data_IF_530783555162
#
_entry.id   IF_530783555162
#
_cell.length_a   1.000
_cell.length_b   1.000
_cell.length_c   1.000
_cell.angle_alpha   90.00
_cell.angle_beta   90.00
_cell.angle_gamma   90.00
#
_symmetry.space_group_name_H-M   'P 1'
#
loop_
_entity.id
_entity.type
_entity.pdbx_description
1 polymer ?
#
# COMPACT_ATOMS: atom_id res chain seq x y z
N UNK A 1 -36.53 20.29 3.44
CA UNK A 1 -37.07 18.69 3.77
C UNK A 1 -36.28 17.71 4.44
N UNK A 2 -35.32 17.43 4.25
CA UNK A 2 -34.39 16.28 4.57
C UNK A 2 -33.90 16.77 6.18
N UNK A 3 -34.29 17.71 6.94
CA UNK A 3 -33.54 18.46 8.09
C UNK A 3 -34.69 18.14 8.89
N UNK A 4 -36.59 17.45 8.12
CA UNK A 4 -36.98 17.40 9.14
C UNK A 4 -37.36 16.16 9.08
N UNK A 5 -36.68 15.23 8.17
CA UNK A 5 -37.02 13.80 8.14
C UNK A 5 -35.98 13.09 8.90
N UNK A 6 -35.03 13.77 8.62
CA UNK A 6 -33.58 13.19 10.37
C UNK A 6 -34.61 13.66 11.49
N UNK A 7 -35.73 14.21 12.07
CA UNK A 7 -36.09 14.79 13.47
C UNK A 7 -36.86 14.03 13.13
N UNK A 8 -38.24 13.60 12.27
CA UNK A 8 -39.14 12.28 12.48
C UNK A 8 -38.18 11.18 12.45
N UNK A 9 -37.12 10.62 11.96
CA UNK A 9 -36.65 9.40 11.92
C UNK A 9 -35.09 9.51 12.25
N UNK A 10 -34.91 9.67 13.90
CA UNK A 10 -33.68 10.07 14.34
C UNK A 10 -32.90 8.65 14.23
N UNK A 11 -33.37 7.53 13.92
CA UNK A 11 -32.37 6.39 13.94
C UNK A 11 -32.15 5.82 12.44
N UNK A 12 -32.26 6.44 11.75
CA UNK A 12 -31.99 6.60 10.06
C UNK A 12 -30.82 6.88 9.14
N UNK A 13 -29.53 6.11 9.13
CA UNK A 13 -27.96 6.62 9.07
C UNK A 13 -28.40 6.95 7.40
N UNK A 14 -28.98 6.20 6.77
CA UNK A 14 -29.15 6.79 5.44
C UNK A 14 -29.78 8.04 5.10
N UNK A 15 -30.54 8.98 6.00
CA UNK A 15 -31.24 10.28 6.46
C UNK A 15 -30.38 11.25 6.95
N UNK A 16 -29.08 10.74 7.66
CA UNK A 16 -28.64 11.33 8.22
C UNK A 16 -27.12 11.97 6.98
N UNK A 17 -26.66 10.58 6.42
CA UNK A 17 -25.77 10.66 5.22
C UNK A 17 -26.27 11.56 4.09
N UNK A 18 -27.32 11.76 3.93
CA UNK A 18 -28.09 12.38 2.59
C UNK A 18 -27.83 13.59 3.07
N UNK A 19 -28.51 13.50 3.99
CA UNK A 19 -28.62 15.85 4.47
C UNK A 19 -27.37 15.86 4.78
N UNK A 20 -26.38 14.95 5.21
CA UNK A 20 -24.71 15.80 5.47
C UNK A 20 -23.96 16.06 3.98
N UNK A 21 -24.44 15.21 2.99
CA UNK A 21 -24.11 15.49 1.56
C UNK A 21 -24.70 16.64 0.39
N UNK A 22 -25.48 16.92 1.39
CA UNK A 22 -26.50 18.11 0.76
C UNK A 22 -26.31 19.53 1.31
N UNK A 23 -25.64 19.17 2.85
CA UNK A 23 -25.01 20.60 3.60
C UNK A 23 -24.01 21.17 2.78
N UNK A 24 -23.39 22.99 3.49
CA UNK A 24 -22.11 22.95 3.53
C UNK A 24 -21.11 22.17 4.79
N UNK A 25 -20.05 22.32 4.44
CA UNK A 25 -19.15 21.65 5.90
C UNK A 25 -19.79 21.93 7.01
N UNK A 26 -20.05 23.35 7.62
CA UNK A 26 -19.87 23.53 8.60
C UNK A 26 -21.41 23.11 9.05
N UNK A 27 -22.33 23.23 8.44
CA UNK A 27 -23.39 22.07 8.59
C UNK A 27 -23.66 21.15 8.84
N UNK A 28 -23.02 20.19 7.49
CA UNK A 28 -22.22 18.84 7.66
C UNK A 28 -21.85 18.61 8.63
N UNK A 29 -20.68 19.31 9.30
CA UNK A 29 -20.22 18.56 10.53
C UNK A 29 -21.35 18.86 11.29
N UNK A 30 -22.09 19.65 11.89
CA UNK A 30 -22.97 19.76 12.91
C UNK A 30 -23.95 18.17 12.67
N UNK A 31 -24.95 18.19 11.39
CA UNK A 31 -25.57 17.48 11.37
C UNK A 31 -24.56 15.64 11.55
N UNK A 32 -23.12 15.23 11.44
CA UNK A 32 -22.74 13.95 11.32
C UNK A 32 -22.49 14.49 13.25
N UNK A 33 -22.46 15.21 13.56
CA UNK A 33 -22.15 15.36 15.00
C UNK A 33 -23.32 14.87 15.74
N UNK A 34 -24.68 15.44 15.44
CA UNK A 34 -25.80 15.19 16.31
C UNK A 34 -26.15 13.66 15.46
N UNK A 35 -25.67 12.94 14.31
CA UNK A 35 -26.19 11.62 14.02
C UNK A 35 -25.04 10.85 14.91
N UNK A 36 -24.23 11.33 15.72
CA UNK A 36 -23.67 10.21 15.87
C UNK A 36 -23.96 10.02 17.52
N UNK A 37 -24.47 11.29 18.02
CA UNK A 37 -25.14 11.47 19.22
C UNK A 37 -26.75 9.79 19.19
N UNK A 38 -26.99 10.52 18.45
CA UNK A 38 -28.29 9.52 18.10
C UNK A 38 -28.18 7.93 17.72
N UNK A 39 -27.31 7.74 17.27
CA UNK A 39 -26.51 6.66 16.35
C UNK A 39 -25.02 6.35 16.68
N UNK A 40 -24.36 6.03 18.20
CA UNK A 40 -23.57 5.98 18.06
C UNK A 40 -22.77 4.64 17.71
N UNK A 41 -23.54 3.71 17.06
CA UNK A 41 -22.86 2.23 16.97
C UNK A 41 -22.55 2.12 15.98
N UNK A 42 -23.00 3.31 14.80
CA UNK A 42 -22.98 2.86 13.19
C UNK A 42 -21.54 3.84 12.67
N UNK A 43 -20.83 2.35 12.19
CA UNK A 43 -19.12 3.11 11.51
C UNK A 43 -19.18 3.90 10.13
N UNK A 44 -20.33 4.21 9.13
CA UNK A 44 -20.37 4.28 8.30
C UNK A 44 -21.14 6.05 8.30
N UNK A 45 -21.48 6.84 9.25
CA UNK A 45 -20.98 8.07 10.09
C UNK A 45 -20.03 8.73 10.46
N UNK A 46 -18.94 7.89 10.87
CA UNK A 46 -17.55 7.78 11.03
C UNK A 46 -16.95 8.23 9.40
N UNK A 47 -17.18 7.07 9.42
CA UNK A 47 -16.26 7.26 7.70
C UNK A 47 -16.74 8.52 6.58
N UNK A 48 -18.31 8.80 6.76
CA UNK A 48 -18.48 9.57 6.00
C UNK A 48 -18.18 10.93 6.83
N UNK A 49 -18.09 11.16 7.60
CA UNK A 49 -17.50 12.30 8.73
C UNK A 49 -15.86 12.65 8.23
N UNK A 50 -14.96 11.60 8.45
CA UNK A 50 -13.67 11.22 7.54
C UNK A 50 -13.58 11.67 6.14
N UNK A 51 -14.88 11.44 5.54
CA UNK A 51 -14.59 11.77 3.82
C UNK A 51 -15.08 13.07 3.45
N UNK A 52 -15.80 13.57 5.00
CA UNK A 52 -15.96 15.39 4.63
C UNK A 52 -14.81 16.15 4.92
N UNK A 53 -13.89 15.35 6.24
CA UNK A 53 -13.13 16.36 6.33
C UNK A 53 -11.71 16.26 5.15
N UNK A 54 -11.60 14.95 4.47
CA UNK A 54 -10.60 14.67 3.36
C UNK A 54 -11.28 15.75 1.94
N UNK A 55 -12.79 16.04 1.54
CA UNK A 55 -12.47 16.44 0.66
C UNK A 55 -12.58 18.35 1.06
N UNK A 56 -12.34 18.77 2.25
CA UNK A 56 -12.21 19.70 2.41
C UNK A 56 -10.71 20.07 3.29
N UNK A 57 -9.59 18.97 2.62
CA UNK A 57 -8.17 19.16 2.68
C UNK A 57 -7.44 19.00 4.49
N UNK A 58 -8.70 18.77 5.36
CA UNK A 58 -7.86 18.55 6.49
C UNK A 58 -7.16 17.03 6.79
N UNK A 59 -6.96 16.36 6.44
CA UNK A 59 -5.88 15.37 6.27
C UNK A 59 -5.36 15.20 7.47
N UNK A 60 -5.19 15.35 8.44
CA UNK A 60 -5.09 15.13 9.76
C UNK A 60 -5.92 14.55 10.80
N UNK A 61 -6.72 15.26 10.75
CA UNK A 61 -7.89 15.29 10.74
C UNK A 61 -8.88 13.85 10.68
N UNK A 62 -9.00 13.27 9.44
CA UNK A 62 -8.93 12.38 8.74
C UNK A 62 -8.58 10.65 10.20
N UNK A 63 -7.19 10.99 10.35
CA UNK A 63 -6.58 9.53 10.65
C UNK A 63 -7.48 9.87 12.25
N UNK A 64 -7.46 10.73 12.99
CA UNK A 64 -8.35 11.33 14.72
C UNK A 64 -9.33 10.65 14.67
N UNK A 65 -10.26 11.11 13.49
CA UNK A 65 -11.51 10.61 12.92
C UNK A 65 -12.05 9.46 13.41
N UNK A 66 -11.26 8.66 12.57
CA UNK A 66 -11.27 6.85 12.14
C UNK A 66 -10.81 6.20 13.45
N UNK A 67 -9.60 6.46 14.50
CA UNK A 67 -9.39 6.56 15.88
C UNK A 67 -10.14 6.32 16.65
N UNK A 68 -10.95 7.73 17.04
CA UNK A 68 -12.14 8.10 17.47
C UNK A 68 -13.09 7.30 17.19
N UNK A 69 -13.23 6.61 16.03
CA UNK A 69 -14.51 5.75 15.39
C UNK A 69 -14.16 4.41 16.06
N UNK A 70 -13.11 3.79 16.02
CA UNK A 70 -12.94 2.67 16.54
C UNK A 70 -12.92 2.71 17.67
N UNK A 71 -12.56 3.33 19.00
CA UNK A 71 -12.82 3.56 20.39
C UNK A 71 -14.30 3.87 20.75
N UNK A 72 -14.74 4.93 19.85
CA UNK A 72 -16.54 4.80 20.55
C UNK A 72 -16.79 3.65 20.18
N UNK A 73 -16.71 2.65 18.94
CA UNK A 73 -17.61 1.53 18.75
C UNK A 73 -17.19 0.58 19.49
N UNK A 74 -16.21 0.48 20.03
CA UNK A 74 -15.53 -0.76 21.27
C UNK A 74 -15.72 -0.36 22.30
N UNK A 75 -16.36 1.04 22.65
CA UNK A 75 -16.92 1.79 23.92
C UNK A 75 -18.41 0.86 24.02
N UNK A 76 -18.70 1.25 22.78
CA UNK A 76 -20.44 0.60 22.49
C UNK A 76 -20.53 -1.01 22.49
N UNK A 77 -19.51 -1.51 22.51
CA UNK A 77 -19.78 -3.28 23.02
C UNK A 77 -19.63 -3.37 21.32
N UNK A 78 -19.72 -2.68 20.52
CA UNK A 78 -19.31 -3.58 18.81
C UNK A 78 -18.25 -3.55 18.11
N UNK A 79 -18.69 -5.06 17.88
CA UNK A 79 -17.62 -5.76 17.36
C UNK A 79 -16.97 -4.91 16.08
N UNK A 80 -15.65 -5.29 16.24
CA UNK A 80 -14.74 -4.48 15.08
C UNK A 80 -14.64 -5.53 13.46
N UNK A 81 -15.22 -6.00 13.04
CA UNK A 81 -15.59 -6.36 11.88
C UNK A 81 -14.25 -6.09 10.41
N UNK A 82 -13.34 -6.79 10.28
CA UNK A 82 -12.59 -6.39 9.53
C UNK A 82 -13.05 -6.44 8.44
N UNK A 83 -13.35 -7.49 7.83
CA UNK A 83 -13.97 -7.24 6.21
C UNK A 83 -14.60 -6.34 5.91
N UNK A 84 -15.94 -5.84 6.75
CA UNK A 84 -16.46 -5.20 6.86
C UNK A 84 -16.33 -3.89 6.73
N UNK A 85 -15.05 -3.09 7.63
CA UNK A 85 -14.38 -2.16 7.46
C UNK A 85 -13.14 -1.91 6.35
N UNK A 86 -12.74 -3.18 5.91
CA UNK A 86 -12.19 -3.48 4.49
C UNK A 86 -12.85 -2.95 3.51
N UNK A 87 -14.13 -3.56 3.10
CA UNK A 87 -14.96 -3.09 2.08
C UNK A 87 -15.37 -1.56 2.11
N UNK A 88 -15.68 -1.02 3.21
CA UNK A 88 -15.42 0.50 2.95
C UNK A 88 -14.89 1.02 3.17
N UNK A 89 -13.32 0.57 3.10
CA UNK A 89 -12.10 1.48 2.32
C UNK A 89 -11.80 1.45 0.97
N UNK A 90 -12.54 0.22 0.46
CA UNK A 90 -12.66 -0.01 -0.77
C UNK A 90 -13.75 1.03 -1.38
N UNK A 91 -14.91 1.03 -0.59
CA UNK A 91 -16.01 2.12 -1.34
C UNK A 91 -15.34 3.55 -0.89
N UNK A 92 -14.67 3.83 -0.27
CA UNK A 92 -13.73 5.57 -0.11
C UNK A 92 -12.95 5.57 -1.31
N UNK A 93 -12.25 4.49 -1.69
CA UNK A 93 -11.33 4.95 -2.65
C UNK A 93 -12.28 4.73 -4.16
N UNK A 94 -12.93 3.75 -4.45
CA UNK A 94 -13.96 4.40 -5.66
C UNK A 94 -14.85 5.49 -5.70
N UNK A 95 -15.14 6.19 -4.17
CA UNK A 95 -15.15 7.37 -3.98
C UNK A 95 -14.15 8.58 -4.46
N UNK A 96 -13.10 8.17 -4.75
CA UNK A 96 -11.87 9.36 -4.83
C UNK A 96 -11.43 9.66 -3.45
N UNK A 97 -11.70 9.41 -2.40
CA UNK A 97 -11.69 9.72 -0.87
C UNK A 97 -10.09 8.61 -0.39
N UNK A 98 -9.02 8.86 -1.00
CA UNK A 98 -8.00 8.37 -0.64
C UNK A 98 -7.16 8.10 0.81
N UNK A 99 -7.09 9.25 1.50
CA UNK A 99 -6.65 9.58 2.57
C UNK A 99 -7.50 8.60 3.73
N UNK A 100 -8.74 8.57 3.45
CA UNK A 100 -9.72 7.85 4.27
C UNK A 100 -9.50 6.50 4.37
N UNK A 101 -9.80 6.00 2.78
CA UNK A 101 -9.46 4.72 2.60
C UNK A 101 -7.85 4.01 3.14
N UNK A 102 -6.95 4.44 3.45
CA UNK A 102 -5.46 4.34 4.02
C UNK A 102 -5.69 4.57 5.07
N UNK A 103 -6.44 5.95 6.48
CA UNK A 103 -6.71 5.74 7.58
C UNK A 103 -7.40 4.23 8.01
N UNK A 104 -8.42 3.94 7.31
CA UNK A 104 -9.55 2.71 8.00
C UNK A 104 -8.47 1.79 7.41
N UNK A 105 -7.89 1.76 6.87
CA UNK A 105 -6.74 0.56 6.86
C UNK A 105 -5.93 -0.13 7.95
N UNK A 106 -5.07 1.13 8.28
CA UNK A 106 -4.26 1.08 9.18
C UNK A 106 -5.01 0.95 10.16
N UNK A 107 -5.56 1.68 10.71
CA UNK A 107 -6.30 1.06 12.04
C UNK A 107 -7.01 -0.39 11.86
N UNK A 108 -7.60 -1.01 10.55
CA UNK A 108 -7.86 -1.99 11.15
C UNK A 108 -7.13 -3.19 10.60
N UNK A 109 -6.29 -3.14 9.76
CA UNK A 109 -5.65 -4.34 9.44
C UNK A 109 -4.75 -5.32 10.99
N UNK A 110 -4.66 -4.17 11.63
CA UNK A 110 -4.20 -5.12 13.13
C UNK A 110 -4.97 -5.66 13.92
N UNK A 111 -6.73 -5.69 13.93
CA UNK A 111 -7.67 -5.61 14.38
C UNK A 111 -8.04 -7.66 14.36
N UNK A 112 -7.44 -8.08 15.28
CA UNK A 112 -8.40 -9.75 15.44
C UNK A 112 -7.46 -10.42 14.29
N UNK A 113 -6.27 -10.20 14.40
CA UNK A 113 -4.81 -10.73 13.47
C UNK A 113 -3.69 -11.11 14.46
N UNK A 114 -3.33 -12.68 14.81
CA UNK A 114 -2.30 -12.92 15.59
C UNK A 114 -1.02 -13.08 14.71
N UNK A 115 -0.33 -12.62 15.66
CA UNK A 115 0.95 -12.49 15.43
C UNK A 115 1.69 -13.16 14.37
N UNK A 116 2.04 -14.76 14.54
CA UNK A 116 2.22 -15.62 13.03
C UNK A 116 1.82 -15.47 12.25
N UNK A 117 0.21 -15.17 11.93
CA UNK A 117 -0.73 -14.88 10.84
C UNK A 117 -0.98 -13.94 9.97
N UNK A 118 -0.21 -12.53 10.75
CA UNK A 118 -0.27 -11.17 10.35
C UNK A 118 0.14 -10.87 8.86
N UNK A 119 1.72 -11.61 8.63
CA UNK A 119 1.99 -11.81 7.49
C UNK A 119 0.95 -12.62 6.32
N UNK A 120 0.51 -13.69 6.36
CA UNK A 120 -0.36 -14.31 5.36
C UNK A 120 -1.53 -13.49 5.43
N UNK A 121 -2.37 -13.25 6.57
CA UNK A 121 -3.37 -12.46 6.51
C UNK A 121 -3.23 -11.47 5.49
N UNK A 122 -2.31 -10.21 6.39
CA UNK A 122 -2.42 -9.10 5.19
C UNK A 122 -1.57 -9.27 3.88
N UNK A 123 -0.88 -10.47 3.43
CA UNK A 123 -1.00 -10.40 2.25
C UNK A 123 -1.99 -11.28 1.08
N UNK A 124 -2.78 -11.93 1.63
CA UNK A 124 -4.07 -12.28 0.84
C UNK A 124 -5.11 -11.10 0.85
N UNK A 125 -4.98 -10.34 1.90
CA UNK A 125 -5.87 -8.98 2.01
C UNK A 125 -5.61 -7.74 1.05
N UNK A 126 -4.05 -7.74 0.44
CA UNK A 126 -3.60 -6.94 -0.40
C UNK A 126 -3.40 -7.28 -2.14
N UNK A 127 -3.84 -8.55 -2.00
CA UNK A 127 -4.03 -9.51 -3.41
C UNK A 127 -6.00 -9.02 -3.40
N UNK A 128 -6.49 -9.72 -2.30
CA UNK A 128 -7.70 -9.55 -2.72
C UNK A 128 -8.33 -7.57 -2.51
N UNK A 129 -7.83 -6.93 -2.18
CA UNK A 129 -7.91 -5.28 -2.99
C UNK A 129 -7.47 -4.91 -4.11
N UNK A 130 -6.16 -5.26 -4.43
CA UNK A 130 -6.49 -5.48 -5.71
C UNK A 130 -6.65 -6.26 -6.93
N UNK A 131 -7.23 -7.31 -6.73
CA UNK A 131 -8.01 -7.78 -7.36
C UNK A 131 -9.64 -7.20 -7.49
N UNK A 132 -10.34 -6.74 -5.99
CA UNK A 132 -11.20 -5.68 -6.42
C UNK A 132 -11.28 -4.40 -7.05
N UNK A 133 -9.62 -3.90 -7.47
CA UNK A 133 -9.52 -2.49 -7.93
C UNK A 133 -9.17 -1.45 -7.22
N UNK A 134 -9.02 -1.67 -6.07
CA UNK A 134 -8.80 -0.78 -4.90
C UNK A 134 -7.05 -0.96 -4.61
N UNK A 135 -6.40 -0.07 -5.46
CA UNK A 135 -5.12 -0.12 -5.65
C UNK A 135 -4.77 0.89 -4.47
N UNK A 136 -5.00 1.40 -4.04
CA UNK A 136 -4.64 2.20 -2.83
C UNK A 136 -4.64 1.89 -1.57
N UNK A 137 -5.70 0.67 -1.38
CA UNK A 137 -6.36 0.12 -0.21
C UNK A 137 -4.76 -0.66 -0.20
N UNK A 138 -4.61 -1.32 -1.32
CA UNK A 138 -3.24 -2.65 -1.53
C UNK A 138 -2.18 -1.83 -1.02
N UNK A 139 -2.14 -0.78 -1.64
CA UNK A 139 -0.99 0.19 -1.35
C UNK A 139 -0.68 0.25 0.67
N UNK A 140 -1.72 0.62 1.06
CA UNK A 140 -1.73 0.71 1.88
C UNK A 140 -1.76 0.03 3.25
N UNK A 141 -1.86 -1.26 3.02
CA UNK A 141 -2.16 -2.43 3.32
C UNK A 141 -0.20 -2.57 3.70
N UNK A 142 0.63 -2.83 2.07
CA UNK A 142 1.50 -3.00 2.03
C UNK A 142 2.86 -2.14 2.83
N UNK A 143 2.34 -0.96 2.35
CA UNK A 143 2.77 0.21 3.30
C UNK A 143 3.51 -0.06 4.83
N UNK A 144 2.11 -0.66 5.49
CA UNK A 144 1.81 -0.73 6.66
C UNK A 144 2.52 -2.05 7.34
N UNK A 145 2.51 -3.22 6.19
CA UNK A 145 3.02 -4.77 6.18
C UNK A 145 4.52 -4.40 6.09
N UNK A 146 5.27 -3.30 5.78
CA UNK A 146 6.79 -3.05 5.56
C UNK A 146 7.17 -2.37 6.54
N UNK A 147 6.45 -1.17 7.60
CA UNK A 147 6.41 -0.89 8.20
C UNK A 147 7.08 -1.74 9.53
N UNK A 148 6.22 -2.96 9.53
CA UNK A 148 5.89 -4.18 10.60
C UNK A 148 7.33 -4.86 10.71
N UNK A 149 7.72 -5.28 8.85
CA UNK A 149 8.45 -6.30 8.74
C UNK A 149 9.21 -5.76 7.75
N UNK A 150 10.39 -5.09 7.70
CA UNK A 150 11.13 -4.60 7.09
C UNK A 150 12.13 -5.52 6.45
N UNK A 151 12.55 -6.66 7.33
CA UNK A 151 13.40 -7.73 6.56
C UNK A 151 12.78 -8.91 5.66
N UNK A 152 11.88 -8.61 5.70
CA UNK A 152 11.07 -9.92 5.17
C UNK A 152 11.65 -9.94 3.88
N UNK A 153 11.90 -10.46 2.35
CA UNK A 153 11.70 -10.19 1.08
C UNK A 153 10.72 -10.69 0.89
N UNK A 154 9.67 -11.67 1.33
CA UNK A 154 8.92 -11.97 0.70
C UNK A 154 7.59 -10.83 0.33
N UNK A 155 8.13 -10.07 1.58
CA UNK A 155 6.66 -8.98 1.05
C UNK A 155 6.81 -7.60 0.32
N UNK A 156 8.21 -7.52 0.43
CA UNK A 156 8.88 -6.92 -0.95
C UNK A 156 8.94 -7.24 -1.97
N UNK A 157 9.14 -8.21 -2.05
CA UNK A 157 8.85 -8.81 -3.96
C UNK A 157 7.56 -8.76 -3.91
N UNK A 158 6.19 -9.01 -3.34
CA UNK A 158 5.10 -8.89 -3.62
C UNK A 158 4.42 -8.05 -3.72
N UNK A 159 5.32 -6.72 -2.69
CA UNK A 159 4.79 -5.34 -3.06
C UNK A 159 5.26 -5.02 -4.57
N UNK A 160 6.81 -5.10 -4.60
CA UNK A 160 7.01 -4.90 -6.17
C UNK A 160 6.36 -5.62 -7.36
N UNK A 161 6.12 -6.26 -7.48
CA UNK A 161 4.89 -6.91 -8.19
C UNK A 161 4.04 -6.39 -8.29
N UNK A 162 3.29 -6.13 -7.63
CA UNK A 162 2.31 -5.35 -7.70
C UNK A 162 2.37 -3.88 -7.94
N UNK A 163 3.47 -3.48 -7.46
CA UNK A 163 3.77 -1.93 -8.31
C UNK A 163 4.17 -1.41 -9.23
N UNK A 164 4.84 -2.86 -10.13
CA UNK A 164 4.95 -3.21 -10.99
C UNK A 164 3.99 -3.62 -12.08
N UNK A 165 2.30 -3.89 -11.93
CA UNK A 165 1.22 -4.26 -12.62
C UNK A 165 0.17 -2.94 -12.25
N UNK A 166 0.04 -2.22 -11.14
CA UNK A 166 -0.40 -1.05 -10.83
C UNK A 166 -0.33 0.16 -10.63
N UNK A 167 0.86 -0.39 -10.56
CA UNK A 167 1.52 1.30 -10.31
C UNK A 167 2.15 1.83 -10.95
N UNK A 168 2.72 3.34 -10.74
CA UNK A 168 3.55 4.14 -11.48
C UNK A 168 4.63 3.77 -11.87
N UNK A 169 5.90 3.93 -12.56
CA UNK A 169 7.29 4.05 -12.17
C UNK A 169 8.19 4.95 -11.63
N UNK A 170 7.60 5.70 -10.67
CA UNK A 170 8.11 6.18 -9.63
C UNK A 170 7.69 5.47 -8.43
N UNK A 171 6.78 5.18 -8.35
CA UNK A 171 6.26 4.29 -7.14
C UNK A 171 6.96 3.20 -7.08
N UNK A 172 7.15 2.22 -7.87
CA UNK A 172 8.38 1.26 -7.94
C UNK A 172 9.69 1.11 -7.57
N UNK A 173 10.10 2.48 -8.62
CA UNK A 173 11.61 2.79 -8.43
C UNK A 173 11.74 3.19 -6.46
N UNK A 174 10.91 4.11 -5.92
CA UNK A 174 10.96 4.39 -4.57
C UNK A 174 10.53 3.00 -3.91
N UNK A 175 9.69 2.66 -4.05
CA UNK A 175 9.92 1.33 -3.23
C UNK A 175 10.80 -0.08 -3.34
N UNK A 176 11.67 -0.18 -4.43
CA UNK A 176 13.10 -0.66 -4.90
C UNK A 176 13.96 -0.18 -4.10
N UNK A 177 14.15 0.86 -4.18
CA UNK A 177 15.13 1.96 -3.23
C UNK A 177 15.09 1.71 -1.93
N UNK A 178 13.70 1.53 -1.42
CA UNK A 178 13.39 1.58 -0.34
C UNK A 178 13.70 -0.41 0.32
N UNK A 179 13.54 -1.16 -0.54
CA UNK A 179 13.55 -2.67 -0.55
C UNK A 179 14.80 -3.13 -0.88
N UNK A 180 16.15 -2.66 -1.05
CA UNK A 180 17.61 -2.56 -1.08
C UNK A 180 17.96 -2.08 0.03
N UNK A 181 17.67 -1.20 0.23
CA UNK A 181 18.22 -0.72 1.66
C UNK A 181 17.91 -1.51 2.95
N UNK A 182 16.62 -1.94 2.75
CA UNK A 182 16.51 -2.89 4.25
C UNK A 182 16.65 -4.07 3.92
N UNK A 183 16.36 -4.86 2.85
CA UNK A 183 16.90 -6.24 2.22
C UNK A 183 18.15 -6.43 1.26
N UNK A 184 19.31 -6.29 1.22
CA UNK A 184 20.62 -5.86 0.30
C UNK A 184 20.46 -7.62 0.03
N UNK A 185 20.24 -8.60 0.65
CA UNK A 185 20.46 -9.74 -0.05
C UNK A 185 19.71 -10.51 -0.58
N UNK A 186 18.56 -9.64 -1.01
CA UNK A 186 17.75 -10.21 -1.94
C UNK A 186 17.58 -9.87 -3.47
N UNK A 187 18.70 -10.67 -4.21
CA UNK A 187 18.96 -10.44 -5.65
C UNK A 187 18.06 -10.17 -6.19
N UNK A 188 16.54 -10.38 -6.20
CA UNK A 188 15.45 -10.35 -7.28
C UNK A 188 15.21 -9.15 -7.48
N UNK A 189 15.72 -8.40 -6.30
CA UNK A 189 14.63 -7.11 -6.21
C UNK A 189 15.89 -6.08 -6.45
N UNK A 190 17.48 -6.64 -6.45
CA UNK A 190 18.06 -5.88 -7.29
C UNK A 190 17.89 -5.91 -9.00
N UNK A 191 17.46 -7.06 -9.21
CA UNK A 191 17.46 -7.33 -10.78
C UNK A 191 16.14 -6.76 -11.50
N UNK A 192 14.93 -6.27 -10.38
CA UNK A 192 13.49 -5.91 -10.55
C UNK A 192 14.02 -4.43 -10.82
N UNK A 193 14.90 -3.52 -10.18
CA UNK A 193 15.55 -2.32 -9.94
C UNK A 193 15.95 -2.06 -11.17
N UNK A 194 17.04 -2.69 -11.81
CA UNK A 194 17.88 -2.33 -12.91
C UNK A 194 17.13 -2.47 -14.21
N UNK A 195 16.47 -3.64 -14.29
CA UNK A 195 15.39 -4.07 -15.21
C UNK A 195 14.76 -2.81 -15.37
N UNK A 196 13.96 -2.34 -14.14
CA UNK A 196 12.59 -1.07 -14.43
C UNK A 196 13.79 0.05 -14.62
N UNK A 197 14.87 0.52 -14.34
CA UNK A 197 15.56 1.53 -14.87
C UNK A 197 16.22 1.51 -16.06
N UNK A 198 16.39 0.11 -17.03
CA UNK A 198 16.81 -0.13 -18.11
C UNK A 198 15.56 0.10 -19.41
N UNK A 199 14.64 -0.57 -18.79
CA UNK A 199 13.38 -0.62 -19.29
C UNK A 199 13.10 1.08 -19.43
N UNK A 200 12.97 2.23 -18.76
CA UNK A 200 13.12 3.65 -19.01
C UNK A 200 14.31 4.47 -19.77
N UNK A 201 15.26 3.10 -20.52
CA UNK A 201 16.13 4.20 -21.09
C UNK A 201 17.65 4.34 -20.64
N UNK A 202 17.37 4.35 -18.99
CA UNK A 202 18.78 4.64 -18.32
C UNK A 202 19.43 3.38 -17.62
N UNK A 203 19.97 2.92 -19.25
CA UNK A 203 21.41 2.29 -18.75
C UNK A 203 22.09 3.18 -17.93
N UNK A 204 22.75 4.10 -17.57
CA UNK A 204 23.74 4.33 -16.45
C UNK A 204 23.27 3.31 -15.04
N UNK A 205 22.05 4.32 -14.86
CA UNK A 205 21.63 4.08 -13.55
C UNK A 205 21.08 2.82 -13.49
N UNK A 206 20.91 1.70 -14.61
CA UNK A 206 21.00 0.33 -14.38
C UNK A 206 22.17 -0.56 -13.94
N UNK A 207 23.28 -0.03 -14.78
CA UNK A 207 23.99 -0.03 -14.38
C UNK A 207 25.37 0.11 -12.76
N UNK A 208 24.86 1.26 -12.36
CA UNK A 208 25.14 1.55 -10.82
C UNK A 208 24.07 0.65 -10.02
N UNK A 209 22.99 0.30 -10.13
CA UNK A 209 22.36 -0.23 -9.19
C UNK A 209 23.17 -1.78 -9.61
N UNK A 210 23.17 -2.34 -11.06
CA UNK A 210 23.57 -3.90 -10.60
C UNK A 210 25.16 -4.05 -9.64
N UNK A 211 25.98 -3.00 -10.19
CA UNK A 211 27.40 -2.18 -9.51
C UNK A 211 26.99 -2.54 -7.47
N UNK A 212 26.17 -2.04 -7.37
CA UNK A 212 25.62 -1.94 -6.07
C UNK A 212 25.51 -3.09 -5.56
N UNK A 213 24.47 -4.24 -6.58
CA UNK A 213 23.87 -5.18 -6.24
C UNK A 213 25.18 -6.25 -5.80
N UNK A 214 26.37 -6.21 -6.98
CA UNK A 214 27.59 -6.87 -6.66
C UNK A 214 28.26 -6.36 -5.22
N UNK A 215 28.04 -5.69 -4.82
CA UNK A 215 29.17 -5.20 -3.65
C UNK A 215 28.17 -6.00 -2.69
N UNK A 216 27.15 -6.20 -2.53
CA UNK A 216 25.96 -6.52 -1.86
C UNK A 216 26.14 -8.08 -1.75
N UNK A 217 26.06 -8.30 -3.03
CA UNK A 217 25.91 -10.00 -3.35
C UNK A 217 27.03 -10.86 -4.15
N UNK A 218 28.15 -11.10 -3.90
CA UNK A 218 29.40 -11.09 -4.54
C UNK A 218 29.02 -12.50 -5.75
N UNK A 219 28.30 -13.24 -5.06
CA UNK A 219 28.49 -14.64 -5.56
C UNK A 219 27.54 -15.20 -6.61
N UNK A 220 26.53 -13.96 -6.61
CA UNK A 220 25.12 -14.58 -7.06
C UNK A 220 24.98 -14.25 -8.78
N UNK A 221 25.46 -15.84 -9.20
CA UNK A 221 25.27 -15.74 -10.51
C UNK A 221 24.26 -15.12 -11.31
N UNK A 222 22.48 -14.92 -11.07
CA UNK A 222 22.03 -14.47 -11.52
C UNK A 222 22.12 -12.73 -11.74
N UNK A 223 22.75 -12.03 -11.11
CA UNK A 223 23.05 -10.40 -11.14
C UNK A 223 24.34 -10.49 -12.35
N UNK A 224 24.99 -11.80 -11.78
CA UNK A 224 26.52 -11.46 -13.40
C UNK A 224 25.85 -11.41 -14.56
N UNK A 225 24.80 -12.93 -14.65
CA UNK A 225 24.30 -12.82 -16.24
C UNK A 225 23.26 -11.65 -16.42
N UNK A 226 22.65 -10.52 -15.41
CA UNK A 226 21.91 -10.26 -15.83
C UNK A 226 22.74 -8.60 -16.08
N UNK A 227 24.15 -8.48 -15.82
CA UNK A 227 24.90 -7.48 -16.08
C UNK A 227 25.30 -7.74 -17.41
N UNK A 228 25.54 -9.30 -17.81
CA UNK A 228 25.94 -9.11 -19.05
C UNK A 228 25.12 -9.14 -19.93
N UNK A 229 23.67 -9.45 -19.91
CA UNK A 229 22.30 -9.19 -20.67
C UNK A 229 22.52 -7.87 -20.98
N UNK A 230 22.59 -7.02 -19.75
CA UNK A 230 21.93 -5.35 -20.22
C UNK A 230 23.76 -4.99 -21.00
N UNK A 231 24.53 -5.18 -20.98
CA UNK A 231 25.91 -4.87 -21.86
C UNK A 231 25.80 -5.03 -22.91
N UNK A 232 25.43 -6.25 -23.22
CA UNK A 232 25.18 -7.03 -24.25
C UNK A 232 23.73 -6.19 -25.48
N UNK A 233 22.89 -5.83 -25.05
CA UNK A 233 21.49 -5.74 -25.51
C UNK A 233 22.05 -3.70 -25.66
N UNK A 234 23.23 -3.38 -25.25
CA UNK A 234 23.58 -1.98 -25.42
C UNK A 234 24.98 -1.90 -26.25
N UNK A 235 25.09 -2.89 -26.83
CA UNK A 235 26.45 -3.17 -27.92
C UNK A 235 27.83 -3.17 -27.24
N UNK A 236 28.23 -2.87 -26.23
CA UNK A 236 29.29 -3.15 -25.18
C UNK A 236 29.62 -4.45 -24.64
N UNK A 237 29.79 -5.28 -25.76
CA UNK A 237 30.37 -6.46 -25.80
C UNK A 237 31.75 -7.01 -25.57
N UNK A 238 32.73 -5.38 -25.32
CA UNK A 238 33.71 -6.02 -24.89
C UNK A 238 33.69 -5.84 -22.91
N UNK A 239 33.26 -5.25 -22.70
CA UNK A 239 32.50 -5.23 -21.08
C UNK A 239 32.20 -5.93 -20.68
N UNK A 240 30.83 -7.04 -21.63
CA UNK A 240 30.21 -8.42 -21.32
C UNK A 240 31.12 -9.11 -21.56
N UNK A 241 32.08 -9.33 -22.27
CA UNK A 241 33.24 -10.39 -22.03
C UNK A 241 33.98 -10.35 -20.87
N UNK A 242 34.67 -8.82 -20.59
CA UNK A 242 35.43 -9.19 -19.41
C UNK A 242 34.42 -9.75 -18.01
N UNK A 243 33.30 -9.03 -18.28
CA UNK A 243 32.12 -9.61 -16.97
C UNK A 243 31.94 -10.88 -17.11
N UNK A 244 31.90 -11.72 -18.28
CA UNK A 244 31.59 -12.73 -18.08
C UNK A 244 33.01 -13.48 -17.94
N UNK A 245 34.35 -13.55 -18.07
CA UNK A 245 35.87 -13.83 -17.90
C UNK A 245 35.53 -13.74 -15.91
N UNK A 246 34.75 -12.61 -15.29
CA UNK A 246 35.27 -12.63 -14.11
C UNK A 246 33.93 -13.18 -13.04
N UNK A 247 32.78 -13.45 -13.58
CA UNK A 247 31.73 -14.13 -13.47
C UNK A 247 31.96 -16.00 -13.42
N UNK A 248 32.72 -16.24 -14.92
CA UNK A 248 33.55 -17.52 -14.33
C UNK A 248 34.35 -18.02 -13.27
N UNK A 249 35.36 -16.90 -13.39
CA UNK A 249 36.20 -16.65 -12.37
C UNK A 249 35.68 -17.03 -10.52
N UNK A 250 34.96 -16.14 -10.27
CA UNK A 250 34.32 -15.86 -9.00
C UNK A 250 32.91 -16.66 -8.75
N UNK A 251 32.16 -17.65 -9.44
CA UNK A 251 31.03 -18.45 -9.45
C UNK A 251 31.68 -19.83 -10.09
N UNK A 252 32.63 -20.77 -9.70
CA UNK A 252 32.78 -22.24 -10.58
C UNK A 252 31.33 -23.16 -9.97
N UNK A 253 30.47 -22.70 -10.59
CA UNK A 253 29.71 -23.80 -11.18
C UNK A 253 29.89 -24.48 -12.39
N UNK A 254 30.27 -25.51 -12.07
CA UNK A 254 30.95 -26.66 -13.12
C UNK A 254 29.42 -27.16 -13.58
N UNK A 255 29.03 -26.63 -14.62
CA UNK A 255 28.06 -27.42 -15.77
C UNK A 255 28.52 -29.17 -15.95
N UNK A 256 28.33 -30.04 -15.05
CA UNK A 256 28.51 -31.15 -15.27
C UNK A 256 27.09 -31.80 -15.97
#
# INVERSE_FOLDING_TARGET
MLSRAVECCPTSVELWLALARLENYSNARKVLNKARENIPTDRLIWISAAKLEEANNNIPMVEKIIERALNSLRANMVEVNREQWLKDAEDCEKAGSVFTCQAIVRAVIGVGVEEEDKKHTWMEDAEACAVHGANECARAIYAYALSIFPSKKSIWLRAAYFEKNYGTRDSLEALLQRAVAHCPKAEVLWLMGAKSKWLAGDVPAARSILALAFQSNPNSEEIWLAAVKLESENNEFERARRLLQRARNSAPTARS
#
